data_IF_699423686428
#
_entry.id   IF_699423686428
#
_cell.length_a   1.000
_cell.length_b   1.000
_cell.length_c   1.000
_cell.angle_alpha   90.00
_cell.angle_beta   90.00
_cell.angle_gamma   90.00
#
_symmetry.space_group_name_H-M   'P 1'
#
loop_
_entity.id
_entity.type
_entity.pdbx_description
1 polymer ?
#
# COMPACT_ATOMS: atom_id res chain seq x y z
N UNK A 1 -13.07 -15.89 -30.06
CA UNK A 1 -12.27 -14.77 -30.00
C UNK A 1 -10.81 -15.35 -29.22
N UNK A 2 -9.97 -15.96 -29.20
CA UNK A 2 -9.15 -16.22 -27.78
C UNK A 2 -8.27 -15.54 -27.53
N UNK A 3 -8.37 -14.80 -26.78
CA UNK A 3 -7.25 -14.04 -26.14
C UNK A 3 -5.79 -14.89 -25.64
N UNK A 4 -5.05 -14.16 -26.39
CA UNK A 4 -3.58 -14.34 -26.72
C UNK A 4 -3.04 -14.51 -24.87
N UNK A 5 -1.84 -15.22 -24.31
CA UNK A 5 -1.27 -14.77 -23.38
C UNK A 5 -0.54 -13.71 -23.02
N UNK A 6 -1.04 -12.84 -22.18
CA UNK A 6 -0.13 -11.61 -22.24
C UNK A 6 1.33 -11.76 -21.85
N UNK A 7 2.75 -11.55 -22.63
CA UNK A 7 3.50 -12.13 -22.17
C UNK A 7 4.27 -10.74 -21.12
N UNK A 8 5.13 -11.49 -20.10
CA UNK A 8 5.55 -10.88 -19.17
C UNK A 8 6.35 -9.13 -19.38
N UNK A 9 7.03 -9.02 -20.68
CA UNK A 9 6.98 -7.62 -21.18
C UNK A 9 6.18 -6.53 -20.97
N UNK A 10 4.85 -7.40 -21.22
CA UNK A 10 3.59 -6.19 -21.77
C UNK A 10 3.60 -5.54 -20.58
N UNK A 11 3.17 -6.98 -19.43
CA UNK A 11 2.51 -5.98 -18.46
C UNK A 11 3.89 -5.10 -17.76
N UNK A 12 5.28 -5.37 -17.69
CA UNK A 12 5.97 -4.40 -17.01
C UNK A 12 6.61 -3.37 -18.00
N UNK A 13 6.38 -3.35 -19.33
CA UNK A 13 5.87 -1.92 -19.94
C UNK A 13 4.79 -1.40 -19.57
N UNK A 14 3.71 -1.69 -19.51
CA UNK A 14 2.44 -1.37 -19.35
C UNK A 14 2.85 -0.31 -17.97
N UNK A 15 3.47 -1.23 -16.72
CA UNK A 15 3.38 -0.48 -15.36
C UNK A 15 4.31 0.69 -15.29
N UNK A 16 5.78 0.74 -16.76
CA UNK A 16 6.46 1.69 -16.55
C UNK A 16 6.42 2.92 -16.95
N UNK A 17 4.98 2.70 -18.18
CA UNK A 17 4.76 3.07 -19.36
C UNK A 17 3.31 4.46 -18.58
N UNK A 18 2.93 4.18 -17.54
CA UNK A 18 1.44 4.29 -17.11
C UNK A 18 1.65 5.94 -17.09
N UNK A 19 0.60 6.46 -17.51
CA UNK A 19 0.29 8.27 -17.32
C UNK A 19 0.49 8.23 -15.92
N UNK A 20 -0.12 7.31 -14.83
CA UNK A 20 -0.66 7.60 -13.25
C UNK A 20 1.00 6.82 -12.50
N UNK A 21 0.98 7.45 -11.28
CA UNK A 21 1.57 7.17 -10.19
C UNK A 21 0.93 5.42 -9.66
N UNK A 22 1.84 4.69 -9.98
CA UNK A 22 1.47 3.14 -9.49
C UNK A 22 2.63 2.79 -8.64
N UNK A 23 2.41 1.98 -7.71
CA UNK A 23 2.94 1.29 -6.64
C UNK A 23 2.69 0.19 -6.54
N UNK A 24 3.41 -0.60 -6.42
CA UNK A 24 4.15 -2.22 -5.58
C UNK A 24 4.45 -2.54 -4.48
N UNK A 25 3.30 -2.88 -3.28
CA UNK A 25 3.38 -3.12 -1.97
C UNK A 25 3.19 -4.54 -1.68
N UNK A 26 4.29 -4.58 -1.04
CA UNK A 26 4.08 -5.97 0.05
C UNK A 26 3.26 -5.85 1.60
N UNK A 27 1.92 -5.89 1.86
CA UNK A 27 1.41 -6.23 2.79
C UNK A 27 1.22 -7.18 3.80
N UNK A 28 2.15 -8.15 2.99
CA UNK A 28 2.00 -9.54 4.26
C UNK A 28 2.39 -9.65 5.74
N UNK A 29 3.96 -9.00 6.17
CA UNK A 29 3.95 -8.23 7.30
C UNK A 29 2.84 -7.36 8.18
N UNK A 30 1.91 -6.87 7.15
CA UNK A 30 0.26 -6.42 8.07
C UNK A 30 -0.31 -7.11 8.48
N UNK A 31 -1.05 -8.03 7.36
CA UNK A 31 -1.44 -9.63 8.02
C UNK A 31 -1.24 -10.41 8.87
N UNK A 32 -0.47 -10.29 9.25
CA UNK A 32 0.57 -11.14 10.21
C UNK A 32 -0.10 -10.54 11.86
N UNK A 33 0.36 -8.99 11.53
CA UNK A 33 0.06 -8.06 12.86
C UNK A 33 -1.66 -8.43 13.22
N UNK A 34 -2.24 -8.26 11.80
CA UNK A 34 -3.62 -8.67 12.07
C UNK A 34 -4.10 -10.39 12.33
N UNK A 35 -3.43 -11.12 12.16
CA UNK A 35 -3.85 -12.87 12.52
C UNK A 35 -3.21 -12.52 14.40
N UNK A 36 -2.71 -12.13 14.69
CA UNK A 36 -2.35 -11.87 16.20
C UNK A 36 -3.35 -10.97 16.89
N UNK A 37 -3.87 -9.96 16.36
CA UNK A 37 -4.84 -9.05 16.93
C UNK A 37 -6.25 -9.65 17.18
N UNK A 38 -6.71 -11.06 15.70
CA UNK A 38 -7.64 -11.81 15.58
C UNK A 38 -7.43 -13.10 16.91
N UNK A 39 -6.45 -13.71 16.95
CA UNK A 39 -5.90 -14.22 18.46
C UNK A 39 -6.43 -14.17 19.28
N UNK A 40 -6.08 -12.36 19.84
CA UNK A 40 -6.48 -11.97 20.57
C UNK A 40 -7.94 -11.17 20.84
N UNK A 41 -8.53 -11.82 20.40
CA UNK A 41 -9.90 -11.14 20.11
C UNK A 41 -10.72 -10.24 19.69
N UNK A 42 -9.80 -9.44 19.12
CA UNK A 42 -10.01 -7.75 18.17
C UNK A 42 -11.21 -8.55 16.89
N UNK A 43 -12.21 -8.12 17.11
CA UNK A 43 -13.43 -8.41 16.26
C UNK A 43 -13.67 -6.93 15.38
N UNK A 44 -13.54 -5.72 16.44
CA UNK A 44 -14.17 -4.67 15.78
C UNK A 44 -12.27 -3.56 15.63
N UNK A 45 -12.02 -3.72 14.41
CA UNK A 45 -10.22 -3.06 13.97
C UNK A 45 -10.42 -1.67 13.88
N UNK A 46 -12.11 -1.20 13.89
CA UNK A 46 -11.56 -0.02 13.74
C UNK A 46 -11.60 0.94 14.64
N UNK A 47 -12.42 0.56 15.45
CA UNK A 47 -12.84 0.65 16.82
C UNK A 47 -11.57 0.88 17.75
N UNK A 48 -10.58 -0.25 17.39
CA UNK A 48 -9.06 -0.96 18.16
C UNK A 48 -8.52 0.52 17.40
N UNK A 49 -8.04 0.25 16.01
CA UNK A 49 -6.96 1.55 15.52
C UNK A 49 -7.51 3.13 16.10
N UNK A 50 -8.65 3.27 16.11
CA UNK A 50 -9.26 4.47 16.80
C UNK A 50 -9.01 4.91 18.17
N UNK A 51 -8.92 4.03 18.93
CA UNK A 51 -8.28 3.84 20.01
C UNK A 51 -7.18 4.53 20.41
N UNK A 52 -6.18 3.66 19.27
CA UNK A 52 -4.78 4.76 19.32
C UNK A 52 -3.91 4.63 17.97
N UNK A 53 -4.08 5.58 17.71
CA UNK A 53 -3.43 5.65 15.80
C UNK A 53 -1.70 5.40 15.77
N UNK A 54 -1.65 4.73 16.97
CA UNK A 54 -0.09 4.60 16.97
C UNK A 54 0.14 2.81 16.09
N UNK A 55 -1.12 2.18 16.24
CA UNK A 55 -1.40 1.22 15.73
C UNK A 55 -1.51 1.51 14.43
N UNK A 56 -2.23 2.84 13.75
CA UNK A 56 -1.94 2.61 12.33
C UNK A 56 -0.68 2.97 11.76
N UNK A 57 0.54 3.86 12.52
CA UNK A 57 1.38 3.89 12.26
C UNK A 57 2.50 2.21 12.06
N UNK A 58 2.20 1.51 13.10
CA UNK A 58 2.83 0.05 13.11
C UNK A 58 2.39 -0.52 11.62
N UNK A 59 1.39 -0.50 11.39
CA UNK A 59 0.83 -0.84 10.20
C UNK A 59 1.66 -0.81 9.17
N UNK A 60 1.72 0.95 8.46
CA UNK A 60 2.04 1.50 7.71
C UNK A 60 3.55 1.24 8.28
N UNK A 61 4.44 1.16 8.86
CA UNK A 61 5.47 0.90 8.94
C UNK A 61 6.13 -0.42 8.69
N UNK A 62 4.78 -1.39 8.48
CA UNK A 62 5.48 -2.99 8.22
C UNK A 62 4.76 -3.18 6.68
N UNK A 63 4.28 -2.49 5.57
CA UNK A 63 4.47 -2.44 4.56
C UNK A 63 5.84 -2.08 3.53
N UNK A 64 6.23 -2.56 3.04
CA UNK A 64 7.00 -2.55 2.23
C UNK A 64 7.12 -2.11 0.75
N UNK A 65 7.13 -1.05 0.28
CA UNK A 65 7.04 -0.97 -1.30
C UNK A 65 8.24 -2.15 -2.03
N UNK A 66 7.48 -2.44 -2.89
CA UNK A 66 8.48 -3.38 -3.66
C UNK A 66 9.28 -2.86 -4.89
N UNK A 67 7.99 -1.75 -5.79
CA UNK A 67 8.34 -1.12 -6.73
C UNK A 67 7.85 -0.33 -7.19
N UNK A 68 8.19 0.68 -7.93
CA UNK A 68 7.70 2.42 -8.37
C UNK A 68 7.89 2.48 -9.73
N UNK A 69 6.57 2.63 -10.99
CA UNK A 69 6.62 3.47 -11.82
C UNK A 69 7.37 4.62 -11.84
N UNK A 70 8.11 4.57 -13.27
CA UNK A 70 8.76 5.88 -13.72
C UNK A 70 7.81 7.18 -13.37
N UNK A 71 7.05 7.12 -13.85
CA UNK A 71 5.68 8.24 -13.39
C UNK A 71 5.83 8.76 -11.80
N UNK A 72 5.87 7.73 -10.84
CA UNK A 72 5.87 8.01 -9.63
C UNK A 72 6.86 8.66 -9.06
N UNK A 73 8.34 8.02 -9.62
CA UNK A 73 9.48 8.69 -9.39
C UNK A 73 10.13 10.39 -10.01
N UNK A 74 9.23 10.59 -10.94
CA UNK A 74 9.69 11.80 -12.02
C UNK A 74 8.43 12.72 -10.65
N UNK A 75 7.31 12.30 -10.07
CA UNK A 75 6.06 13.20 -9.60
C UNK A 75 7.09 13.74 -8.02
N UNK A 76 7.95 12.34 -7.61
CA UNK A 76 8.32 12.81 -5.97
C UNK A 76 9.80 13.66 -6.49
N UNK A 77 10.35 13.67 -7.69
CA UNK A 77 11.77 13.88 -8.11
C UNK A 77 12.39 13.07 -7.71
N UNK A 78 12.35 11.65 -8.18
CA UNK A 78 12.78 10.35 -7.15
C UNK A 78 14.15 10.20 -7.61
N UNK A 79 15.61 9.95 -7.57
CA UNK A 79 15.92 9.23 -8.63
C UNK A 79 15.76 7.72 -8.71
N UNK A 80 15.16 6.82 -7.98
CA UNK A 80 15.41 5.95 -7.62
C UNK A 80 14.16 5.21 -6.50
N UNK A 81 14.19 3.72 -6.39
CA UNK A 81 12.87 3.59 -5.15
C UNK A 81 13.71 3.90 -4.09
N UNK A 82 14.82 3.58 -3.47
CA UNK A 82 16.31 4.08 -2.55
C UNK A 82 15.41 5.23 -1.93
N UNK A 83 15.64 6.41 -3.04
CA UNK A 83 16.04 7.91 -2.89
C UNK A 83 14.42 8.28 -2.72
N UNK A 84 13.27 7.84 -3.30
CA UNK A 84 12.25 7.85 -3.09
C UNK A 84 11.81 7.38 -1.58
N UNK A 85 11.99 5.84 -0.67
CA UNK A 85 12.07 5.26 0.97
C UNK A 85 12.46 6.48 1.66
N UNK A 86 13.65 6.98 1.06
CA UNK A 86 14.76 7.46 2.19
C UNK A 86 13.45 9.17 2.71
N UNK A 87 13.10 9.33 1.57
CA UNK A 87 12.11 10.75 1.92
C UNK A 87 11.06 10.32 2.01
N UNK A 88 10.66 9.13 1.86
CA UNK A 88 8.84 8.82 2.31
C UNK A 88 8.63 9.41 3.51
N UNK A 89 9.36 8.80 4.49
CA UNK A 89 9.04 9.60 5.87
C UNK A 89 8.69 10.29 6.53
N UNK A 90 9.11 11.62 5.78
CA UNK A 90 8.81 12.96 5.46
C UNK A 90 7.59 13.65 5.44
N UNK A 91 6.82 12.63 4.00
CA UNK A 91 5.63 12.75 2.92
C UNK A 91 4.54 12.12 3.58
N UNK A 92 4.70 10.62 4.12
CA UNK A 92 3.50 9.90 4.82
C UNK A 92 2.75 10.33 5.80
N UNK A 93 3.61 11.08 6.49
CA UNK A 93 3.76 10.90 8.38
C UNK A 93 1.96 11.50 8.78
N UNK A 94 1.14 12.31 7.80
CA UNK A 94 0.20 12.77 8.81
C UNK A 94 -1.38 13.13 7.55
N UNK A 95 -1.30 12.91 6.65
CA UNK A 95 -2.43 13.07 5.58
C UNK A 95 -3.18 11.63 5.07
N UNK A 96 -2.09 10.81 4.73
CA UNK A 96 -2.13 9.11 4.65
C UNK A 96 -2.11 8.24 5.69
N UNK A 97 -2.41 8.72 6.66
CA UNK A 97 -3.20 7.79 7.86
C UNK A 97 -4.46 7.25 8.52
N UNK A 98 -4.84 8.56 8.08
CA UNK A 98 -6.60 8.12 7.32
C UNK A 98 -7.16 7.23 6.27
N UNK A 99 -6.49 7.38 5.24
CA UNK A 99 -7.09 6.70 4.07
C UNK A 99 -6.54 5.32 4.12
N UNK A 100 -5.38 4.90 5.16
CA UNK A 100 -4.79 3.44 5.47
C UNK A 100 -5.73 2.88 6.09
N UNK A 101 -6.83 3.57 7.03
CA UNK A 101 -7.15 2.57 8.07
C UNK A 101 -8.75 2.50 7.11
N UNK A 102 -9.06 3.01 6.21
CA UNK A 102 -9.91 2.38 5.34
C UNK A 102 -9.36 0.99 4.59
N UNK A 103 -8.00 1.32 4.09
CA UNK A 103 -7.22 0.21 3.82
C UNK A 103 -7.12 -1.18 4.63
N UNK A 104 -6.92 -0.86 5.63
CA UNK A 104 -6.31 -1.77 6.72
C UNK A 104 -7.81 -2.28 7.13
N UNK A 105 -9.02 -1.65 7.26
CA UNK A 105 -10.02 -2.31 7.30
C UNK A 105 -10.17 -3.41 6.77
N UNK A 106 -10.18 -2.80 4.90
CA UNK A 106 -10.59 -3.69 3.37
C UNK A 106 -10.03 -5.15 3.91
N UNK A 107 -8.51 -5.12 3.96
CA UNK A 107 -7.52 -6.13 4.54
C UNK A 107 -7.91 -7.18 5.39
N UNK A 108 -8.18 -6.83 6.61
CA UNK A 108 -9.21 -7.27 7.77
C UNK A 108 -9.99 -7.97 7.54
N UNK A 109 -11.19 -7.51 6.69
CA UNK A 109 -11.78 -8.27 5.85
C UNK A 109 -11.94 -9.21 5.18
N UNK A 110 -10.67 -9.39 5.09
CA UNK A 110 -9.91 -10.58 4.13
C UNK A 110 -10.40 -10.60 2.50
N UNK A 111 -10.25 -9.49 2.18
CA UNK A 111 -10.37 -8.88 0.77
C UNK A 111 -8.79 -9.33 0.47
N UNK A 112 -8.79 -9.77 -0.59
CA UNK A 112 -7.30 -10.57 -1.13
C UNK A 112 -6.78 -9.52 -2.30
N UNK A 113 -7.84 -8.64 -2.73
CA UNK A 113 -7.32 -7.39 -3.36
C UNK A 113 -8.30 -6.20 -3.30
N UNK A 114 -7.39 -5.07 -3.54
CA UNK A 114 -8.14 -3.91 -3.00
C UNK A 114 -7.15 -2.92 -4.15
N UNK A 115 -8.10 -1.45 -4.32
CA UNK A 115 -7.90 -0.48 -5.27
C UNK A 115 -8.33 0.52 -4.59
N UNK A 116 -7.62 1.43 -4.20
CA UNK A 116 -8.04 2.80 -3.54
C UNK A 116 -7.64 3.89 -4.89
N UNK A 117 -8.69 4.82 -5.00
CA UNK A 117 -8.52 5.81 -5.80
C UNK A 117 -8.88 7.43 -4.81
N UNK A 118 -7.92 8.03 -4.47
CA UNK A 118 -7.31 9.22 -3.74
C UNK A 118 -7.68 10.17 -4.70
N UNK A 119 -8.16 11.22 -4.69
CA UNK A 119 -8.92 11.95 -5.51
C UNK A 119 -8.42 13.43 -4.74
N UNK A 120 -7.94 14.30 -4.99
CA UNK A 120 -7.18 15.54 -5.08
C UNK A 120 -8.48 16.39 -5.08
#
# INVERSE_FOLDING_TARGET
MTAAPSQPADDADMFELAPVSLWLEDFSAVREVFEGWRADGIVDLRSFLRADTARIAECSSRIRVIKVNRRTLTLFGARDLSHLVDNLGAVFRDDMLLTHADELEQLWSGKAQFVSKTVN
#
